data_IF_783370421195
#
_entry.id   IF_783370421195
#
_cell.length_a   1.000
_cell.length_b   1.000
_cell.length_c   1.000
_cell.angle_alpha   90.00
_cell.angle_beta   90.00
_cell.angle_gamma   90.00
#
_symmetry.space_group_name_H-M   'P 1'
#
loop_
_entity.id
_entity.type
_entity.pdbx_description
1 polymer ?
#
# COMPACT_ATOMS: atom_id res chain seq x y z
N UNK A 1 -15.56 6.77 38.15
CA UNK A 1 -14.90 7.35 37.23
C UNK A 1 -15.39 7.91 35.86
N UNK A 2 -16.05 8.80 35.09
CA UNK A 2 -16.34 9.01 34.04
C UNK A 2 -14.51 9.33 33.20
N UNK A 3 -13.69 8.91 32.62
CA UNK A 3 -12.40 9.23 32.05
C UNK A 3 -13.18 10.04 30.58
N UNK A 4 -13.48 11.49 30.56
CA UNK A 4 -13.06 11.73 29.25
C UNK A 4 -12.16 11.84 28.48
N UNK A 5 -12.33 11.18 26.99
CA UNK A 5 -11.38 10.68 26.10
C UNK A 5 -11.07 12.44 25.80
N UNK A 6 -9.63 12.68 26.07
CA UNK A 6 -8.77 13.73 25.78
C UNK A 6 -8.36 13.60 24.22
N UNK A 7 -8.11 14.58 23.53
CA UNK A 7 -7.90 14.61 22.09
C UNK A 7 -6.36 13.79 21.96
N UNK A 8 -5.73 13.66 23.55
CA UNK A 8 -4.20 13.60 23.51
C UNK A 8 -4.01 11.61 23.11
N UNK A 9 -5.50 10.88 23.44
CA UNK A 9 -4.95 9.63 23.17
C UNK A 9 -4.95 9.21 21.26
N UNK A 10 -5.52 10.23 20.47
CA UNK A 10 -5.44 10.19 19.50
C UNK A 10 -4.27 10.02 18.60
N UNK A 11 -3.50 9.11 18.30
CA UNK A 11 -2.29 8.81 18.39
C UNK A 11 -1.76 8.89 17.01
N UNK A 12 -1.10 8.95 15.84
CA UNK A 12 -1.21 8.21 14.57
C UNK A 12 -0.67 7.42 14.42
N UNK A 13 -1.27 6.73 13.61
CA UNK A 13 -0.88 4.84 13.62
C UNK A 13 0.53 5.03 13.12
N UNK A 14 1.27 4.59 14.53
CA UNK A 14 2.78 4.40 13.51
C UNK A 14 3.51 3.33 14.40
N UNK A 15 4.12 2.37 13.60
CA UNK A 15 5.01 1.76 14.21
C UNK A 15 6.42 1.13 13.83
N UNK A 16 7.14 1.16 14.55
CA UNK A 16 8.99 0.93 14.14
C UNK A 16 9.04 -0.24 14.02
N UNK A 17 9.78 -0.61 13.19
CA UNK A 17 10.44 -2.12 13.11
C UNK A 17 11.64 -2.05 12.70
N UNK A 18 12.55 -2.86 12.97
CA UNK A 18 14.01 -3.33 13.12
C UNK A 18 14.28 -4.20 11.82
N UNK A 19 14.85 -3.82 10.90
CA UNK A 19 15.22 -5.02 9.92
C UNK A 19 16.54 -4.71 9.69
N UNK A 20 17.67 -5.52 10.39
CA UNK A 20 18.65 -5.51 10.09
C UNK A 20 18.86 -3.94 11.07
N UNK A 21 20.02 -3.24 9.95
CA UNK A 21 20.75 -2.07 10.40
C UNK A 21 19.72 -1.00 9.66
N UNK A 22 18.02 -1.49 9.58
CA UNK A 22 17.53 -0.39 8.71
C UNK A 22 15.80 -0.19 9.59
N UNK A 23 15.35 0.88 10.01
CA UNK A 23 13.96 0.93 10.74
C UNK A 23 13.06 0.92 9.40
N UNK A 24 12.28 0.09 9.67
CA UNK A 24 10.90 0.40 8.46
C UNK A 24 9.72 0.59 9.75
N UNK A 25 9.03 1.95 9.18
CA UNK A 25 8.10 2.34 10.19
C UNK A 25 6.96 1.77 9.39
N UNK A 26 5.90 1.31 10.01
CA UNK A 26 4.61 1.30 9.46
C UNK A 26 3.79 2.71 9.60
N UNK A 27 2.98 3.31 8.85
CA UNK A 27 2.40 4.65 8.73
C UNK A 27 0.90 4.24 8.48
N UNK A 28 -0.30 4.68 9.06
CA UNK A 28 -1.39 4.37 9.07
C UNK A 28 -2.40 5.98 8.66
N UNK A 29 -2.16 5.95 7.38
CA UNK A 29 -3.28 6.99 6.01
C UNK A 29 -4.98 7.31 6.78
N UNK A 30 -5.19 5.70 7.63
CA UNK A 30 -6.61 6.03 8.15
C UNK A 30 -7.22 4.59 7.15
N UNK A 31 -8.62 5.03 7.01
CA UNK A 31 -9.49 3.37 6.19
C UNK A 31 -10.09 3.78 5.35
N UNK A 32 -10.59 3.21 4.01
CA UNK A 32 -11.87 3.44 3.35
C UNK A 32 -12.78 2.48 3.83
N UNK A 33 -14.12 3.23 3.38
CA UNK A 33 -15.23 2.18 3.73
C UNK A 33 -15.88 1.44 2.30
N UNK A 34 -15.85 0.46 3.03
CA UNK A 34 -16.67 -0.66 1.62
C UNK A 34 -17.79 -0.96 1.96
N UNK A 35 -17.87 -2.02 0.46
CA UNK A 35 -19.37 -2.73 0.75
C UNK A 35 -18.67 -4.03 -0.25
N UNK A 36 -19.65 -5.02 0.30
CA UNK A 36 -19.05 -6.43 0.20
C UNK A 36 -19.36 -6.63 -1.62
N UNK A 37 -20.58 -5.39 -2.33
CA UNK A 37 -20.36 -5.29 -3.84
C UNK A 37 -18.92 -4.97 -4.27
N UNK A 38 -18.41 -4.83 -3.74
CA UNK A 38 -16.73 -4.86 -4.51
C UNK A 38 -16.25 -5.99 -4.84
N UNK A 39 -16.60 -7.03 -4.48
CA UNK A 39 -15.66 -8.21 -4.12
C UNK A 39 -16.32 -9.11 -5.60
N UNK A 40 -15.50 -9.50 -6.19
CA UNK A 40 -15.78 -10.33 -7.45
C UNK A 40 -15.06 -11.96 -7.60
N UNK A 41 -15.70 -12.89 -8.04
CA UNK A 41 -15.76 -13.75 -8.25
C UNK A 41 -16.65 -14.96 -6.90
N UNK A 42 -16.62 -14.24 -6.13
CA UNK A 42 -17.61 -15.33 -5.06
C UNK A 42 -19.12 -14.56 -5.11
N UNK A 43 -20.48 -15.34 -4.51
CA UNK A 43 -21.28 -14.95 -4.08
C UNK A 43 -21.07 -13.96 -3.02
N UNK A 44 -21.82 -12.95 -2.72
CA UNK A 44 -22.10 -12.11 -1.98
C UNK A 44 -22.00 -12.57 -0.46
N UNK A 45 -23.06 -13.67 -0.18
CA UNK A 45 -23.41 -14.59 1.26
C UNK A 45 -22.28 -14.81 1.50
N UNK A 46 -21.31 -15.49 1.09
CA UNK A 46 -19.77 -16.48 0.63
C UNK A 46 -19.05 -15.22 1.29
N UNK A 47 -18.82 -14.17 0.55
CA UNK A 47 -18.14 -12.60 1.14
C UNK A 47 -18.19 -12.71 2.47
N UNK A 48 -19.57 -12.21 2.88
CA UNK A 48 -20.01 -11.87 4.05
C UNK A 48 -19.50 -12.92 5.30
N UNK A 49 -19.68 -14.03 4.98
CA UNK A 49 -19.41 -15.49 5.96
C UNK A 49 -17.49 -15.06 6.13
N UNK A 50 -17.35 -15.16 5.28
CA UNK A 50 -15.68 -14.69 5.52
C UNK A 50 -15.40 -13.58 6.51
N UNK A 51 -15.85 -12.53 6.17
CA UNK A 51 -15.62 -11.83 7.18
C UNK A 51 -16.10 -12.42 8.44
N UNK A 52 -17.52 -12.75 8.55
CA UNK A 52 -17.63 -12.60 9.67
C UNK A 52 -16.87 -13.74 10.29
N UNK A 53 -16.47 -15.09 9.87
CA UNK A 53 -15.59 -15.92 9.94
C UNK A 53 -13.96 -15.38 10.54
N UNK A 54 -13.92 -13.61 9.68
CA UNK A 54 -13.21 -13.32 9.98
C UNK A 54 -12.83 -12.09 11.29
N UNK A 55 -13.90 -12.25 12.14
CA UNK A 55 -14.78 -11.01 12.92
C UNK A 55 -14.19 -9.31 12.32
N UNK A 56 -14.69 -9.34 11.21
CA UNK A 56 -14.83 -8.07 10.30
C UNK A 56 -16.35 -8.08 10.13
N UNK A 57 -16.33 -5.97 10.04
CA UNK A 57 -17.45 -5.97 9.31
C UNK A 57 -18.39 -6.34 8.17
N UNK A 58 -19.66 -7.17 8.20
CA UNK A 58 -20.49 -7.40 7.37
C UNK A 58 -21.10 -6.80 6.34
N UNK A 59 -21.45 -5.30 6.75
CA UNK A 59 -22.03 -4.35 5.80
C UNK A 59 -21.18 -3.01 5.65
N UNK A 60 -20.07 -2.91 6.54
CA UNK A 60 -19.00 -1.89 6.04
C UNK A 60 -17.94 -2.21 6.14
N UNK A 61 -17.11 -3.16 5.21
CA UNK A 61 -15.98 -3.35 5.95
C UNK A 61 -14.23 -2.38 5.92
N UNK A 62 -13.59 -2.22 6.43
CA UNK A 62 -12.63 -1.74 6.48
C UNK A 62 -11.59 -1.62 5.41
N UNK A 63 -10.71 -1.05 4.74
CA UNK A 63 -9.85 -1.51 3.70
C UNK A 63 -9.03 -0.19 3.96
N UNK A 64 -8.07 -0.73 5.10
CA UNK A 64 -6.93 0.08 6.24
C UNK A 64 -5.79 0.86 4.75
N UNK A 65 -5.53 1.80 4.64
CA UNK A 65 -4.55 2.44 3.91
C UNK A 65 -3.35 2.51 4.70
N UNK A 66 -2.31 2.03 4.73
CA UNK A 66 -0.82 2.46 5.10
C UNK A 66 0.33 2.58 4.17
N UNK A 67 1.49 3.14 4.75
CA UNK A 67 2.36 3.43 3.63
C UNK A 67 3.70 3.23 4.74
N UNK A 68 4.56 3.52 4.19
CA UNK A 68 5.81 2.27 4.79
C UNK A 68 7.39 3.95 4.73
N UNK A 69 7.76 3.64 5.67
CA UNK A 69 8.86 4.84 5.29
C UNK A 69 10.44 3.91 6.01
N UNK A 70 11.21 4.00 5.21
CA UNK A 70 12.55 2.95 5.52
C UNK A 70 13.77 4.53 5.95
N UNK A 71 13.84 4.09 7.21
CA UNK A 71 15.26 4.69 7.55
C UNK A 71 16.76 3.61 7.59
N UNK A 72 17.80 4.13 7.85
CA UNK A 72 19.44 3.72 8.19
C UNK A 72 19.82 3.67 6.56
N UNK A 73 19.33 4.53 5.51
CA UNK A 73 20.09 4.94 4.14
C UNK A 73 20.54 6.36 4.54
N UNK A 74 21.32 6.90 3.37
CA UNK A 74 21.38 8.26 3.21
C UNK A 74 19.77 9.80 3.96
N UNK A 75 19.29 8.83 3.18
CA UNK A 75 17.98 9.95 3.55
C UNK A 75 16.53 8.93 3.63
N UNK A 76 15.05 9.65 4.21
CA UNK A 76 14.23 8.35 4.18
C UNK A 76 13.70 8.17 2.61
N UNK A 77 13.29 7.37 2.61
CA UNK A 77 12.71 6.50 1.65
C UNK A 77 10.91 6.36 2.02
N UNK A 78 10.01 6.87 1.28
CA UNK A 78 8.79 6.82 1.76
C UNK A 78 8.51 5.47 0.62
N UNK A 79 7.04 4.41 1.02
CA UNK A 79 6.79 3.70 0.31
C UNK A 79 5.04 3.89 0.12
N UNK A 80 4.82 4.52 -1.08
CA UNK A 80 3.47 5.43 -1.16
C UNK A 80 3.13 6.56 -0.07
N UNK A 81 1.85 7.70 -0.49
CA UNK A 81 1.89 8.57 0.38
C UNK A 81 0.17 8.51 0.71
N UNK A 82 -0.18 7.54 0.61
CA UNK A 82 -1.35 7.77 1.28
C UNK A 82 -2.36 8.41 0.30
N UNK A 83 -3.97 8.54 0.32
CA UNK A 83 -4.53 9.65 -0.29
C UNK A 83 -4.31 10.66 -0.16
N UNK A 84 -3.94 11.56 0.76
CA UNK A 84 -3.88 13.05 0.79
C UNK A 84 -5.23 13.73 1.08
N UNK A 85 -4.90 14.85 0.91
CA UNK A 85 -6.49 15.79 1.09
C UNK A 85 -7.66 15.93 0.29
N UNK A 86 -7.84 14.57 -0.86
CA UNK A 86 -8.44 14.49 -1.83
C UNK A 86 -9.66 13.26 -1.59
N UNK A 87 -9.54 12.55 -0.23
CA UNK A 87 -10.19 11.77 -0.12
C UNK A 87 -11.44 11.96 1.38
N UNK A 88 -11.82 10.64 1.31
CA UNK A 88 -12.77 10.85 2.77
C UNK A 88 -12.23 11.07 4.22
N UNK A 89 -12.64 12.16 5.14
CA UNK A 89 -12.35 12.43 6.56
C UNK A 89 -11.74 11.25 7.03
N UNK A 90 -11.79 10.01 6.74
CA UNK A 90 -11.17 8.55 7.65
C UNK A 90 -9.76 8.11 6.74
N UNK A 91 -9.59 9.13 6.35
CA UNK A 91 -8.32 9.53 5.27
C UNK A 91 -7.29 10.36 5.57
N UNK A 92 -5.81 10.68 4.87
CA UNK A 92 -5.42 11.42 5.29
C UNK A 92 -4.51 12.21 6.03
N UNK A 93 -4.14 11.17 6.95
CA UNK A 93 -3.62 10.89 8.39
C UNK A 93 -2.17 10.76 8.11
N UNK A 94 -1.18 10.52 7.02
CA UNK A 94 -0.12 10.11 6.63
C UNK A 94 0.99 11.85 7.09
N UNK A 95 0.54 12.42 6.93
CA UNK A 95 1.22 13.96 7.37
C UNK A 95 1.33 14.13 8.68
N UNK A 96 0.55 13.48 9.88
CA UNK A 96 0.84 13.41 11.31
C UNK A 96 1.44 12.32 11.43
N UNK A 97 1.65 11.13 11.06
CA UNK A 97 2.30 10.18 11.28
C UNK A 97 3.52 10.03 11.03
N UNK A 98 4.04 10.80 9.67
CA UNK A 98 5.29 11.26 9.34
C UNK A 98 5.87 12.13 10.33
N UNK A 99 5.19 13.20 10.66
CA UNK A 99 5.46 14.50 11.89
C UNK A 99 6.03 13.83 13.23
N UNK A 100 5.12 12.26 13.47
CA UNK A 100 5.36 11.82 14.90
C UNK A 100 6.59 10.71 14.83
N UNK A 101 7.17 10.63 13.55
CA UNK A 101 8.59 9.89 13.61
C UNK A 101 9.47 11.09 13.74
N UNK A 102 9.21 12.05 13.47
CA UNK A 102 10.06 13.31 14.02
C UNK A 102 10.92 13.31 12.23
N UNK A 103 9.59 13.12 11.03
CA UNK A 103 10.23 13.62 9.79
C UNK A 103 9.73 14.31 9.18
N UNK A 104 9.92 15.05 8.52
CA UNK A 104 9.61 16.53 7.95
C UNK A 104 9.52 16.23 6.53
N UNK A 105 8.21 16.31 5.67
CA UNK A 105 8.03 15.80 4.20
C UNK A 105 9.62 16.72 3.29
N UNK A 106 10.08 17.53 3.56
CA UNK A 106 11.60 17.94 3.12
C UNK A 106 12.75 17.02 3.31
N UNK A 107 12.86 15.98 4.30
CA UNK A 107 13.86 15.28 4.37
C UNK A 107 13.31 14.18 3.35
N UNK A 108 12.34 13.49 3.49
CA UNK A 108 12.39 12.55 2.68
C UNK A 108 13.49 12.96 1.01
N UNK A 109 13.67 11.56 0.70
CA UNK A 109 15.05 11.99 0.01
C UNK A 109 14.04 10.92 -1.53
N UNK A 110 13.23 10.08 -1.32
CA UNK A 110 12.84 9.24 -2.27
C UNK A 110 11.74 8.53 -1.75
N UNK A 111 10.61 8.87 -2.86
CA UNK A 111 9.15 8.44 -2.78
C UNK A 111 9.19 7.29 -3.61
N UNK A 112 8.95 5.98 -3.33
CA UNK A 112 8.96 4.72 -4.27
C UNK A 112 7.11 4.60 -4.52
N UNK A 113 6.39 4.53 -5.23
CA UNK A 113 5.12 4.26 -5.58
C UNK A 113 5.08 2.74 -6.04
N UNK A 114 4.47 1.98 -5.33
CA UNK A 114 3.91 0.84 -5.93
C UNK A 114 2.99 0.95 -7.13
N UNK A 115 2.21 1.40 -7.20
CA UNK A 115 0.89 1.83 -8.27
C UNK A 115 0.46 2.98 -8.38
N UNK A 116 -0.20 3.59 -9.33
CA UNK A 116 -0.87 5.32 -9.36
C UNK A 116 -2.24 5.07 -8.98
N UNK A 117 -2.71 4.38 -8.10
CA UNK A 117 -4.37 4.68 -7.73
C UNK A 117 -3.85 5.79 -6.57
N UNK A 118 -5.46 6.04 -6.37
CA UNK A 118 -5.83 7.20 -5.65
C UNK A 118 -5.03 7.76 -3.88
N UNK A 119 -4.70 6.41 -3.38
CA UNK A 119 -4.52 6.20 -2.34
C UNK A 119 -2.70 6.22 -1.88
N UNK A 120 -2.50 5.97 -3.15
CA UNK A 120 -0.99 5.22 -3.04
C UNK A 120 -0.26 7.26 -3.30
N UNK A 121 -1.05 7.46 -4.33
CA UNK A 121 -0.30 8.68 -4.79
C UNK A 121 -0.71 10.09 -4.22
N UNK A 122 -1.95 9.89 -4.02
CA UNK A 122 -3.06 11.21 -3.78
C UNK A 122 -1.71 12.26 -2.36
N UNK A 123 -1.46 11.74 -2.02
CA UNK A 123 -0.41 13.13 -0.28
C UNK A 123 0.62 13.13 -1.56
N UNK A 124 1.13 13.19 -2.47
CA UNK A 124 2.45 13.42 -3.47
C UNK A 124 1.92 15.01 -3.84
N UNK A 125 0.56 15.45 -3.96
CA UNK A 125 0.66 16.56 -4.29
C UNK A 125 -0.36 17.20 -3.23
N UNK A 126 -0.54 18.57 -2.48
CA UNK A 126 -0.94 18.99 -1.31
C UNK A 126 -2.52 19.76 -2.02
N UNK A 127 -3.25 20.07 -1.08
CA UNK A 127 -4.57 20.70 -1.65
C UNK A 127 -4.44 21.89 -2.39
N UNK A 128 -3.37 22.77 -2.34
CA UNK A 128 -2.84 24.09 -3.22
C UNK A 128 -2.32 23.57 -4.12
N UNK A 129 -2.10 22.24 -4.77
CA UNK A 129 -1.42 21.61 -6.12
C UNK A 129 -0.21 21.63 -6.08
N UNK A 130 0.60 22.55 -4.89
CA UNK A 130 2.31 21.96 -4.49
C UNK A 130 3.06 20.82 -4.03
N UNK A 131 3.67 20.42 -4.65
CA UNK A 131 4.39 19.22 -4.27
C UNK A 131 4.07 19.09 -2.89
N UNK A 132 3.83 17.77 -2.39
CA UNK A 132 4.02 17.85 -0.60
C UNK A 132 5.46 17.17 -0.30
N UNK A 133 6.16 16.15 -0.84
CA UNK A 133 7.69 16.03 -0.64
C UNK A 133 9.02 16.80 -2.00
N UNK A 134 9.19 18.10 -1.15
CA UNK A 134 9.85 19.01 -2.44
C UNK A 134 11.42 19.03 -2.58
N UNK A 135 12.12 17.57 -1.70
CA UNK A 135 13.32 17.32 -2.15
C UNK A 135 13.62 16.01 -2.62
N UNK A 136 12.25 15.42 -2.90
CA UNK A 136 12.25 13.68 -2.67
C UNK A 136 12.03 13.85 -4.30
N UNK A 137 12.95 12.13 -4.62
CA UNK A 137 12.77 11.99 -6.44
C UNK A 137 11.51 10.80 -6.03
N UNK A 138 10.44 11.23 -7.02
CA UNK A 138 9.30 10.11 -6.75
C UNK A 138 9.56 9.03 -8.04
N UNK A 139 9.92 7.64 -7.93
CA UNK A 139 10.14 6.37 -8.69
C UNK A 139 9.06 5.68 -9.14
N UNK A 140 8.41 5.99 -9.97
CA UNK A 140 7.54 5.09 -10.66
C UNK A 140 7.60 4.03 -11.60
N UNK A 141 6.80 2.74 -11.20
CA UNK A 141 7.35 1.69 -12.11
C UNK A 141 6.99 2.05 -13.52
N UNK A 142 7.80 1.69 -14.30
CA UNK A 142 7.77 1.54 -15.88
C UNK A 142 6.54 1.66 -16.63
N UNK A 143 5.99 0.08 -16.32
CA UNK A 143 4.90 -0.01 -16.54
C UNK A 143 3.59 0.36 -16.46
N UNK A 144 4.02 1.25 -15.10
CA UNK A 144 2.37 1.68 -14.57
C UNK A 144 2.73 3.17 -15.33
N UNK A 145 3.62 3.95 -15.66
CA UNK A 145 3.70 4.84 -16.73
C UNK A 145 3.08 4.88 -17.78
N UNK A 146 3.85 3.76 -18.36
CA UNK A 146 3.37 3.43 -19.79
C UNK A 146 1.56 3.28 -20.30
N UNK A 147 1.38 2.64 -18.56
CA UNK A 147 -0.66 2.48 -18.59
C UNK A 147 -0.79 3.69 -18.69
N UNK A 148 -0.76 4.40 -17.04
CA UNK A 148 -1.69 5.60 -16.91
C UNK A 148 -1.50 7.01 -17.96
N UNK A 149 -0.21 7.25 -18.32
CA UNK A 149 0.16 7.40 -18.85
C UNK A 149 0.57 8.01 -20.54
N UNK A 150 0.03 7.04 -20.97
CA UNK A 150 -0.60 6.26 -22.48
C UNK A 150 -1.44 7.87 -23.08
N UNK A 151 -1.24 8.45 -24.34
CA UNK A 151 -1.93 9.09 -24.64
C UNK A 151 -2.83 8.46 -25.38
N UNK A 152 -4.00 9.38 -24.85
CA UNK A 152 -5.28 8.78 -25.15
C UNK A 152 -5.59 8.23 -24.48
N UNK A 153 -4.97 7.42 -23.73
CA UNK A 153 -5.46 6.61 -21.93
C UNK A 153 -6.99 7.07 -21.12
N UNK A 154 -6.68 7.99 -20.82
CA UNK A 154 -7.74 8.83 -20.59
C UNK A 154 -9.16 8.74 -21.14
N UNK A 155 -9.18 9.13 -22.35
CA UNK A 155 -10.83 9.09 -23.03
C UNK A 155 -11.27 7.81 -23.47
N UNK A 156 -10.26 6.48 -23.61
CA UNK A 156 -10.57 5.24 -23.89
C UNK A 156 -11.01 4.74 -22.45
N UNK A 157 -10.73 4.89 -21.84
CA UNK A 157 -10.91 4.60 -20.12
C UNK A 157 -11.92 5.05 -19.51
N UNK A 158 -12.91 3.76 -19.00
CA UNK A 158 -14.13 3.66 -18.23
C UNK A 158 -14.19 5.40 -17.64
N UNK A 159 -15.74 5.65 -17.60
CA UNK A 159 -16.07 6.98 -16.67
C UNK A 159 -15.59 7.36 -15.30
N UNK A 160 -15.53 6.15 -14.70
CA UNK A 160 -15.04 6.16 -13.42
C UNK A 160 -13.73 6.00 -13.12
N UNK A 161 -12.90 5.73 -14.35
CA UNK A 161 -11.29 5.38 -13.63
C UNK A 161 -10.81 6.72 -14.15
N UNK A 162 -11.43 7.87 -14.98
CA UNK A 162 -10.50 8.92 -15.83
C UNK A 162 -9.67 9.82 -14.93
N UNK A 163 -10.70 9.91 -13.54
CA UNK A 163 -10.07 10.60 -12.48
C UNK A 163 -8.77 10.18 -12.31
N UNK A 164 -8.75 8.94 -12.16
CA UNK A 164 -6.95 8.53 -12.11
C UNK A 164 -6.20 8.78 -12.83
N UNK A 165 -6.91 8.84 -14.22
CA UNK A 165 -5.85 9.16 -15.15
C UNK A 165 -5.26 10.43 -14.97
N UNK A 166 -6.10 11.61 -15.13
CA UNK A 166 -5.76 12.90 -14.82
C UNK A 166 -5.01 12.99 -13.50
N UNK A 167 -5.20 12.28 -12.43
CA UNK A 167 -4.30 12.28 -11.31
C UNK A 167 -3.28 11.89 -11.44
N UNK A 168 -2.65 10.69 -12.41
CA UNK A 168 -1.17 10.41 -12.64
C UNK A 168 -0.64 11.53 -13.53
N UNK A 169 -1.47 12.23 -14.38
CA UNK A 169 -1.29 13.33 -15.26
C UNK A 169 -0.68 14.69 -14.13
N UNK A 170 -1.53 14.81 -13.50
CA UNK A 170 -1.18 15.96 -12.50
C UNK A 170 0.18 16.06 -11.94
N UNK A 171 0.53 14.37 -11.20
CA UNK A 171 1.58 13.91 -10.72
C UNK A 171 2.98 14.29 -11.06
N UNK A 172 2.66 13.78 -12.44
CA UNK A 172 3.94 13.85 -13.09
C UNK A 172 3.78 15.77 -13.76
N UNK A 173 2.95 16.61 -14.32
CA UNK A 173 3.37 17.83 -14.16
C UNK A 173 3.69 18.43 -13.01
N UNK A 174 3.68 18.34 -11.85
CA UNK A 174 3.76 18.74 -10.64
C UNK A 174 5.30 18.24 -10.36
N UNK A 175 5.85 16.78 -10.38
CA UNK A 175 7.03 16.52 -9.92
C UNK A 175 8.11 17.06 -10.81
N UNK A 176 7.98 16.58 -12.48
CA UNK A 176 8.70 17.18 -13.18
C UNK A 176 10.02 16.30 -13.43
N UNK A 177 10.99 16.82 -13.57
CA UNK A 177 12.50 16.25 -13.77
C UNK A 177 12.49 15.41 -12.37
N UNK A 178 12.06 15.23 -11.45
CA UNK A 178 11.89 14.44 -10.42
C UNK A 178 11.13 13.03 -10.26
N UNK A 179 10.70 12.98 -11.64
CA UNK A 179 10.04 11.58 -11.65
C UNK A 179 10.77 10.56 -12.06
N UNK A 180 11.50 9.46 -11.72
CA UNK A 180 12.25 8.71 -12.35
C UNK A 180 11.05 7.51 -12.53
N UNK A 181 11.37 6.77 -13.69
CA UNK A 181 10.87 5.60 -14.17
C UNK A 181 11.94 4.43 -14.00
N UNK A 182 11.22 3.47 -13.38
CA UNK A 182 11.87 2.12 -12.98
C UNK A 182 11.56 1.06 -13.07
N UNK A 183 12.30 -0.10 -13.87
CA UNK A 183 12.09 -1.34 -13.96
C UNK A 183 12.21 -2.29 -12.68
N UNK A 184 11.88 -3.52 -13.27
CA UNK A 184 12.50 -4.46 -11.79
C UNK A 184 13.74 -4.74 -11.87
N UNK A 185 14.67 -5.01 -10.24
CA UNK A 185 15.51 -5.04 -10.04
C UNK A 185 15.22 -3.89 -8.95
N UNK A 186 16.97 -3.91 -8.77
CA UNK A 186 17.59 -3.21 -7.48
C UNK A 186 17.07 -1.42 -8.24
N UNK A 187 16.24 -0.51 -6.78
CA UNK A 187 15.91 0.44 -7.23
C UNK A 187 16.29 1.70 -6.85
N UNK A 188 17.26 1.14 -5.55
CA UNK A 188 17.77 2.21 -4.51
C UNK A 188 18.64 0.86 -3.98
N UNK A 189 19.92 1.24 -3.55
CA UNK A 189 20.54 0.22 -2.34
C UNK A 189 19.76 -0.60 -1.13
N UNK A 190 19.72 -1.52 -1.58
CA UNK A 190 19.14 -2.79 -0.63
C UNK A 190 17.69 -2.77 -1.01
N UNK A 191 17.18 -2.11 -1.98
CA UNK A 191 15.79 -2.25 -2.21
C UNK A 191 15.48 -2.86 -3.56
N UNK A 192 14.81 -4.16 -3.89
CA UNK A 192 14.33 -4.15 -5.01
C UNK A 192 12.67 -3.95 -5.69
N UNK A 193 13.04 -3.78 -6.44
CA UNK A 193 11.10 -3.56 -7.28
C UNK A 193 10.89 -4.99 -7.86
N UNK A 194 9.79 -5.63 -7.78
CA UNK A 194 9.51 -6.97 -8.13
C UNK A 194 8.05 -6.28 -8.77
N UNK A 195 8.02 -6.74 -10.45
CA UNK A 195 6.97 -6.74 -11.30
C UNK A 195 5.79 -7.43 -10.25
N UNK A 196 4.56 -7.11 -9.67
CA UNK A 196 3.48 -7.89 -9.36
C UNK A 196 1.68 -7.47 -10.04
N UNK A 197 1.89 -7.88 -11.56
CA UNK A 197 0.57 -6.98 -12.25
C UNK A 197 -0.45 -7.66 -12.04
N UNK A 198 -1.79 -7.13 -12.47
CA UNK A 198 -2.90 -7.06 -12.14
C UNK A 198 -4.32 -6.60 -11.93
N UNK A 199 -3.76 -6.08 -10.67
CA UNK A 199 -4.18 -4.61 -10.04
C UNK A 199 -3.92 -3.48 -10.49
N UNK A 200 -3.04 -3.56 -11.09
CA UNK A 200 -2.95 -2.54 -12.41
C UNK A 200 -1.78 -2.94 -12.88
N UNK A 201 -1.75 -2.86 -14.23
CA UNK A 201 -0.89 -3.65 -15.60
C UNK A 201 0.99 -3.29 -15.07
N UNK A 202 1.23 -2.41 -14.07
CA UNK A 202 2.30 -1.98 -13.39
C UNK A 202 2.53 -2.15 -12.23
N UNK A 203 1.68 -2.32 -11.86
CA UNK A 203 1.80 -2.45 -10.12
C UNK A 203 2.98 -3.16 -9.44
N UNK A 204 3.71 -2.81 -8.74
CA UNK A 204 5.08 -3.49 -8.01
C UNK A 204 5.02 -3.76 -7.09
N UNK A 205 5.61 -4.88 -6.33
CA UNK A 205 6.20 -4.77 -5.13
C UNK A 205 7.37 -4.58 -4.59
N UNK A 206 8.11 -4.02 -3.46
CA UNK A 206 9.11 -3.83 -2.67
C UNK A 206 9.81 -4.84 -2.11
N UNK A 207 10.99 -5.50 -2.31
CA UNK A 207 11.66 -5.91 -1.41
C UNK A 207 12.89 -5.39 -0.98
N UNK A 208 12.91 -5.13 0.95
CA UNK A 208 13.98 -4.44 1.46
C UNK A 208 14.87 -5.54 2.32
N UNK A 209 16.29 -5.41 1.55
CA UNK A 209 17.28 -6.11 2.00
C UNK A 209 18.34 -5.21 3.23
N UNK A 210 18.34 -6.15 4.05
CA UNK A 210 19.35 -4.98 5.39
C UNK A 210 19.72 -6.52 5.83
N UNK A 211 21.39 -6.91 5.28
CA UNK A 211 21.99 -7.78 5.86
C UNK A 211 21.61 -9.24 5.68
N UNK A 212 21.15 -10.38 6.43
CA UNK A 212 20.18 -11.23 6.25
C UNK A 212 19.11 -11.41 6.21
N UNK A 213 18.77 -10.22 6.73
CA UNK A 213 17.05 -10.03 6.76
C UNK A 213 16.30 -9.30 5.24
N UNK A 214 15.29 -9.68 5.59
CA UNK A 214 14.44 -8.72 4.11
C UNK A 214 12.71 -8.86 4.85
N UNK A 215 12.38 -7.78 3.72
CA UNK A 215 10.81 -7.29 4.31
C UNK A 215 10.31 -7.23 2.71
N UNK A 216 8.89 -8.02 2.57
CA UNK A 216 8.08 -7.62 0.98
C UNK A 216 7.11 -6.69 1.41
N UNK A 217 6.99 -5.57 1.18
CA UNK A 217 6.24 -4.06 0.49
C UNK A 217 5.41 -4.79 -0.14
N UNK A 218 4.47 -5.56 -0.26
CA UNK A 218 3.48 -5.89 -1.61
C UNK A 218 2.28 -5.28 -2.28
N UNK A 219 2.34 -3.91 -1.68
CA UNK A 219 1.12 -3.29 -2.05
C UNK A 219 -0.02 -3.53 -1.91
N UNK A 220 -0.97 -3.84 -3.55
CA UNK A 220 -2.12 -4.26 -3.29
C UNK A 220 -2.48 -5.46 -3.79
N UNK A 221 -1.57 -6.55 -3.49
CA UNK A 221 -1.85 -7.65 -3.73
C UNK A 221 -3.57 -8.51 -2.68
N UNK A 222 -2.92 -7.76 -1.48
CA UNK A 222 -4.50 -8.57 -0.99
C UNK A 222 -5.32 -6.87 -0.26
N UNK A 223 -6.24 -7.06 -0.34
CA UNK A 223 -7.32 -5.92 0.09
C UNK A 223 -8.18 -6.07 1.45
N UNK A 224 -8.63 -7.28 1.17
CA UNK A 224 -9.75 -7.73 1.96
C UNK A 224 -9.23 -9.18 2.74
N UNK A 225 -7.99 -9.29 4.03
CA UNK A 225 -7.70 -10.13 4.23
C UNK A 225 -8.14 -11.56 4.70
N UNK A 226 -10.04 -11.27 5.41
CA UNK A 226 -10.42 -12.09 5.60
C UNK A 226 -11.29 -13.01 4.59
N UNK A 227 -10.97 -12.15 3.23
CA UNK A 227 -12.10 -12.94 1.91
C UNK A 227 -10.44 -13.83 1.12
N UNK A 228 -9.71 -12.65 0.86
CA UNK A 228 -8.80 -12.77 -0.30
C UNK A 228 -7.43 -13.68 0.36
N UNK A 229 -7.44 -14.02 1.53
CA UNK A 229 -6.73 -15.50 2.41
C UNK A 229 -6.70 -16.57 2.43
N UNK A 230 -8.07 -16.52 2.60
CA UNK A 230 -8.69 -17.87 2.13
C UNK A 230 -9.24 -18.20 0.47
N UNK A 231 -9.80 -17.50 0.57
CA UNK A 231 -9.67 -17.19 -1.23
C UNK A 231 -8.76 -16.29 -1.91
N UNK A 232 -7.93 -17.15 -2.66
CA UNK A 232 -6.87 -16.08 -3.36
C UNK A 232 -7.03 -15.87 -4.74
N UNK A 233 -8.38 -16.42 -5.36
CA UNK A 233 -8.94 -16.12 -6.55
C UNK A 233 -9.56 -14.83 -6.46
N UNK A 234 -10.23 -14.53 -5.56
CA UNK A 234 -11.52 -13.44 -5.57
C UNK A 234 -10.69 -12.10 -5.67
N UNK A 235 -10.81 -10.90 -6.53
CA UNK A 235 -10.47 -10.22 -6.93
C UNK A 235 -11.77 -9.23 -6.28
N UNK A 236 -11.16 -7.58 -6.54
CA UNK A 236 -12.29 -6.61 -6.17
C UNK A 236 -12.30 -5.65 -7.55
N UNK A 237 -13.35 -5.22 -7.62
CA UNK A 237 -13.38 -4.37 -8.20
C UNK A 237 -12.65 -3.15 -9.23
N UNK A 238 -11.58 -3.42 -8.26
CA UNK A 238 -10.36 -2.21 -8.52
C UNK A 238 -9.44 -2.87 -9.35
N UNK A 239 -9.12 -4.09 -9.63
CA UNK A 239 -8.58 -5.07 -10.37
C UNK A 239 -8.80 -4.63 -11.76
N UNK A 240 -7.67 -3.99 -12.52
CA UNK A 240 -7.74 -3.58 -13.62
C UNK A 240 -7.60 -5.19 -14.61
N UNK A 241 -7.19 -6.13 -14.31
CA UNK A 241 -7.13 -7.58 -14.46
C UNK A 241 -7.18 -8.30 -13.63
N UNK A 242 -8.16 -9.15 -13.39
CA UNK A 242 -8.67 -9.71 -12.22
C UNK A 242 -7.86 -11.39 -12.54
N UNK A 243 -7.82 -11.46 -13.23
CA UNK A 243 -7.47 -12.91 -13.91
C UNK A 243 -5.98 -12.88 -12.98
N UNK A 244 -5.15 -11.78 -13.76
CA UNK A 244 -3.66 -11.39 -13.71
C UNK A 244 -3.76 -11.14 -12.31
N UNK A 245 -4.41 -10.35 -11.73
CA UNK A 245 -4.27 -10.08 -10.31
C UNK A 245 -4.38 -11.20 -9.26
N UNK A 246 -5.16 -12.19 -9.23
CA UNK A 246 -5.35 -13.65 -8.57
C UNK A 246 -4.58 -14.42 -8.77
N UNK A 247 -3.55 -14.82 -9.89
CA UNK A 247 -2.77 -15.60 -10.37
C UNK A 247 -1.56 -14.42 -9.62
N UNK A 248 -1.34 -13.60 -9.55
CA UNK A 248 0.28 -13.14 -9.06
C UNK A 248 -0.43 -12.90 -7.37
N UNK A 249 -1.45 -12.80 -7.18
CA UNK A 249 -1.87 -12.92 -5.61
C UNK A 249 -1.56 -14.70 -5.05
N UNK A 250 -2.23 -15.75 -5.76
CA UNK A 250 -1.48 -16.86 -5.49
C UNK A 250 0.01 -17.19 -5.59
N UNK A 251 0.72 -16.42 -6.84
CA UNK A 251 2.26 -17.00 -6.79
C UNK A 251 2.80 -16.15 -5.19
N UNK A 252 2.40 -14.82 -5.07
CA UNK A 252 3.43 -14.27 -3.71
C UNK A 252 3.02 -14.81 -2.42
N UNK A 253 1.72 -15.41 -2.44
CA UNK A 253 1.13 -15.78 -1.13
C UNK A 253 1.99 -17.16 -1.18
N UNK A 254 2.21 -18.13 -2.09
CA UNK A 254 2.59 -19.07 -2.64
C UNK A 254 4.28 -19.02 -2.02
N UNK A 255 4.98 -18.27 -2.41
CA UNK A 255 6.10 -17.76 -2.51
C UNK A 255 6.83 -17.38 -1.00
N UNK A 256 5.84 -16.49 -0.68
CA UNK A 256 6.02 -15.99 0.71
C UNK A 256 5.51 -17.42 1.93
N UNK A 257 4.60 -17.80 1.97
CA UNK A 257 4.69 -18.74 2.54
C UNK A 257 5.42 -20.00 2.88
N UNK A 258 6.16 -19.91 1.66
CA UNK A 258 7.16 -21.35 1.75
C UNK A 258 8.43 -20.93 1.93
N UNK A 259 8.33 -19.49 1.55
CA UNK A 259 9.62 -19.10 2.54
C UNK A 259 9.74 -17.99 3.60
N UNK A 260 8.99 -17.96 4.13
CA UNK A 260 8.25 -17.49 5.59
C UNK A 260 9.09 -16.06 5.62
N UNK A 261 8.70 -15.53 4.50
CA UNK A 261 9.09 -14.16 4.20
C UNK A 261 8.24 -12.89 5.11
N UNK A 262 8.45 -12.38 5.77
CA UNK A 262 8.33 -10.93 6.49
C UNK A 262 7.30 -10.09 5.29
N UNK A 263 6.06 -10.03 5.88
CA UNK A 263 5.42 -9.39 4.46
C UNK A 263 5.04 -7.73 5.68
N UNK A 264 4.65 -6.94 4.35
CA UNK A 264 3.86 -5.59 5.03
C UNK A 264 2.90 -4.97 3.24
N UNK A 265 1.97 -4.72 4.04
CA UNK A 265 1.08 -4.57 2.75
C UNK A 265 -0.10 -3.78 2.99
N UNK A 266 -0.42 -2.58 2.07
CA UNK A 266 -0.44 -1.41 2.47
C UNK A 266 -2.22 -1.32 2.57
N UNK A 267 -3.12 -2.41 2.28
CA UNK A 267 -4.11 -2.68 2.69
C UNK A 267 -4.43 -3.66 4.01
N UNK A 268 -3.52 -4.05 4.56
CA UNK A 268 -3.81 -5.48 5.68
C UNK A 268 -3.98 -4.03 7.21
N UNK A 269 -4.46 -4.94 8.03
CA UNK A 269 -5.11 -4.04 9.32
C UNK A 269 -3.58 -3.91 10.01
N UNK A 270 -3.29 -2.42 10.32
CA UNK A 270 -2.54 -1.84 11.11
C UNK A 270 -1.87 -2.71 11.97
N UNK A 271 -0.60 -2.95 12.42
CA UNK A 271 0.57 -2.51 11.69
C UNK A 271 0.99 -2.94 10.60
N UNK A 272 0.63 -3.51 9.75
CA UNK A 272 0.68 -4.53 8.55
C UNK A 272 1.44 -5.39 8.03
N UNK A 273 2.19 -5.89 9.25
CA UNK A 273 3.27 -6.30 9.26
C UNK A 273 2.96 -7.71 9.75
N UNK A 274 3.78 -9.09 9.27
CA UNK A 274 4.01 -10.70 9.50
C UNK A 274 3.94 -11.22 8.30
N UNK A 275 3.34 -12.50 8.55
CA UNK A 275 3.69 -13.87 7.53
C UNK A 275 2.71 -14.26 7.29
N UNK A 276 2.64 -14.91 6.52
CA UNK A 276 1.77 -15.88 5.64
C UNK A 276 1.96 -16.79 5.79
N UNK A 277 1.08 -18.06 6.02
CA UNK A 277 0.64 -19.45 6.46
C UNK A 277 0.23 -20.36 5.37
N UNK A 278 0.46 -21.46 5.05
CA UNK A 278 -1.60 -21.98 4.09
C UNK A 278 -1.74 -22.84 5.42
N UNK A 279 -3.22 -22.58 5.26
CA UNK A 279 -4.55 -22.98 5.53
C UNK A 279 -5.61 -23.33 4.72
N UNK A 280 -5.73 -24.74 4.86
CA UNK A 280 -6.42 -25.54 4.26
C UNK A 280 -6.42 -25.07 2.61
N UNK A 281 -7.08 -25.07 1.55
CA UNK A 281 -6.97 -24.35 0.43
C UNK A 281 -6.37 -23.04 0.57
N UNK A 282 -6.34 -22.09 1.50
CA UNK A 282 -5.96 -20.65 0.85
C UNK A 282 -4.92 -20.71 2.04
N UNK A 283 -4.75 -19.37 2.68
CA UNK A 283 -3.75 -18.81 3.58
C UNK A 283 -4.50 -18.22 4.95
N UNK A 284 -3.78 -17.99 5.32
CA UNK A 284 -3.95 -17.01 7.02
C UNK A 284 -2.67 -16.21 6.91
N UNK A 285 -2.89 -14.94 7.89
CA UNK A 285 -2.34 -13.68 8.57
C UNK A 285 -1.62 -14.47 9.58
N UNK A 286 -0.28 -14.05 10.25
CA UNK A 286 0.14 -14.57 11.38
C UNK A 286 0.57 -13.05 11.52
N UNK A 287 0.18 -12.40 12.23
CA UNK A 287 0.87 -11.30 12.58
C UNK A 287 2.33 -10.88 13.16
N UNK A 288 3.17 -10.22 12.67
CA UNK A 288 4.27 -10.20 13.70
C UNK A 288 4.59 -10.07 14.94
N UNK A 289 5.27 -10.65 16.03
CA UNK A 289 4.91 -10.00 17.34
C UNK A 289 6.12 -8.75 17.38
N UNK A 290 4.95 -8.15 17.94
CA UNK A 290 5.49 -6.83 18.43
C UNK A 290 6.50 -7.17 19.35
N UNK A 291 7.73 -5.90 19.84
CA UNK A 291 8.47 -6.14 20.74
C UNK A 291 8.97 -4.72 21.08
N UNK A 292 8.70 -4.09 21.89
CA UNK A 292 9.45 -2.72 22.21
C UNK A 292 11.21 -2.66 21.77
N UNK A 293 11.73 -1.52 20.76
CA UNK A 293 12.79 -2.07 20.67
C UNK A 293 13.71 -1.57 21.77
N UNK A 294 14.52 -2.57 21.84
CA UNK A 294 15.42 -2.52 23.11
C UNK A 294 16.93 -1.08 22.33
#
# INVERSE_FOLDING_TARGET
VSIAPTADFARPGVLPWTLGNRVVVALNDGHLVATLGLVQGIPADEAGRLQEEGFRDTVAPRITVNAFLILGGDKPVLVDAGMGSGGPETLGHLPEALAACGVAPEDVGTVLVTHLHSDHIGGLIARDGAVAFPNAEVVIPEAEAAYWLAEGAEARAPEGARAGFRRAHALVAAYGDRIRRAGEGEVLPGIEAILAPGHTPGHTAYRVQSGDRSLLIWGDVVHLPAIQLPRPEVGLTFDVDREVAAATRKRILDQVAAERSLVAGMHLEFPALGYVRRAGAGFAWVPEQWSAAS
#
